data_IF_632485283627
#
_entry.id   IF_632485283627
#
_cell.length_a   1.000
_cell.length_b   1.000
_cell.length_c   1.000
_cell.angle_alpha   90.00
_cell.angle_beta   90.00
_cell.angle_gamma   90.00
#
_symmetry.space_group_name_H-M   'P 1'
#
loop_
_entity.id
_entity.type
_entity.pdbx_description
1 polymer ?
#
# COMPACT_ATOMS: atom_id res chain seq x y z
N UNK A 1 26.81 -26.94 -16.67
CA UNK A 1 25.22 -26.69 -17.11
C UNK A 1 24.03 -26.38 -15.96
N UNK A 2 23.68 -25.50 -15.52
CA UNK A 2 22.88 -25.06 -14.37
C UNK A 2 21.34 -24.28 -15.70
N UNK A 3 20.78 -25.34 -16.26
CA UNK A 3 19.41 -25.28 -17.15
C UNK A 3 18.41 -25.35 -16.26
N UNK A 4 18.41 -24.96 -15.72
CA UNK A 4 16.67 -24.68 -14.74
C UNK A 4 16.14 -23.46 -15.13
N UNK A 5 15.76 -22.74 -16.17
CA UNK A 5 14.86 -21.26 -15.86
C UNK A 5 13.88 -21.87 -14.77
N UNK A 6 14.14 -21.13 -13.21
CA UNK A 6 13.04 -20.97 -12.70
C UNK A 6 11.75 -20.79 -13.60
N UNK A 7 10.52 -20.62 -13.15
CA UNK A 7 8.99 -20.69 -14.04
C UNK A 7 8.90 -19.35 -13.09
N UNK A 8 8.97 -18.38 -14.37
CA UNK A 8 8.52 -17.34 -14.05
C UNK A 8 7.16 -17.01 -13.41
N UNK A 9 7.19 -16.82 -11.84
CA UNK A 9 5.51 -16.63 -11.43
C UNK A 9 4.46 -15.43 -11.72
N UNK A 10 5.56 -14.30 -12.11
CA UNK A 10 4.91 -13.13 -12.90
C UNK A 10 5.89 -12.58 -13.72
N UNK A 11 4.90 -12.67 -14.85
CA UNK A 11 5.38 -11.81 -16.21
C UNK A 11 5.84 -10.46 -15.96
N UNK A 12 6.72 -9.75 -16.39
CA UNK A 12 6.83 -8.16 -16.51
C UNK A 12 5.73 -7.57 -16.56
N UNK A 13 5.31 -6.40 -15.81
CA UNK A 13 3.98 -5.98 -15.81
C UNK A 13 4.11 -5.27 -17.25
N UNK A 14 2.49 -5.87 -17.59
CA UNK A 14 1.75 -5.59 -18.71
C UNK A 14 0.78 -4.75 -18.63
N UNK A 15 -0.18 -4.71 -19.48
CA UNK A 15 -1.50 -3.97 -19.66
C UNK A 15 -2.50 -4.56 -18.93
N UNK A 16 -2.81 -6.04 -18.19
CA UNK A 16 -2.76 -6.76 -17.13
C UNK A 16 -2.70 -5.82 -15.84
N UNK A 17 -1.63 -5.16 -15.33
CA UNK A 17 -1.12 -4.42 -14.48
C UNK A 17 -1.88 -3.24 -14.28
N UNK A 18 -1.78 -2.81 -15.80
CA UNK A 18 -2.20 -1.03 -15.72
C UNK A 18 -3.91 -1.25 -16.12
N UNK A 19 -4.76 -2.37 -15.99
CA UNK A 19 -6.07 -2.39 -16.12
C UNK A 19 -6.76 -2.32 -14.28
N UNK A 20 -7.36 -1.41 -13.96
CA UNK A 20 -7.85 -1.15 -12.81
C UNK A 20 -9.50 -1.09 -12.88
N UNK A 21 -10.17 -1.26 -11.58
CA UNK A 21 -11.48 -1.24 -11.66
C UNK A 21 -12.03 -0.70 -10.23
N UNK A 22 -12.68 0.25 -10.34
CA UNK A 22 -13.30 1.51 -9.50
C UNK A 22 -14.54 0.72 -8.31
N UNK A 23 -13.91 0.39 -7.04
CA UNK A 23 -14.88 -0.29 -5.85
C UNK A 23 -16.02 0.77 -5.55
N UNK A 24 -16.66 0.56 -5.20
CA UNK A 24 -18.07 1.13 -4.79
C UNK A 24 -18.48 0.50 -3.08
N UNK A 25 -18.01 2.00 -2.39
CA UNK A 25 -18.94 1.59 -0.95
C UNK A 25 -17.77 2.81 -0.24
N UNK A 26 -18.37 2.75 1.07
CA UNK A 26 -17.84 4.10 1.90
C UNK A 26 -16.73 3.04 2.96
N UNK A 27 -15.54 3.82 2.73
CA UNK A 27 -14.29 3.66 4.13
C UNK A 27 -14.86 3.56 5.14
N UNK A 28 -14.45 1.83 6.09
CA UNK A 28 -14.71 1.85 6.91
C UNK A 28 -13.44 2.14 8.30
N UNK A 29 -11.80 1.96 7.88
CA UNK A 29 -10.98 2.13 8.69
C UNK A 29 -10.73 3.59 9.10
N UNK A 30 -10.05 3.98 9.53
CA UNK A 30 -9.47 5.59 9.85
C UNK A 30 -8.06 5.99 9.42
N UNK A 31 -7.89 7.04 9.52
CA UNK A 31 -6.57 7.85 9.40
C UNK A 31 -6.11 7.90 10.60
N UNK A 32 -4.91 7.88 10.86
CA UNK A 32 -3.87 8.29 12.13
C UNK A 32 -2.54 8.49 11.43
N UNK A 33 -1.50 9.19 12.31
CA UNK A 33 -0.27 9.43 12.05
C UNK A 33 0.64 8.37 12.76
N UNK A 34 1.47 7.63 12.21
CA UNK A 34 2.50 6.57 12.72
C UNK A 34 3.82 7.80 12.77
N UNK A 35 4.38 7.80 13.73
CA UNK A 35 5.76 8.67 13.65
C UNK A 35 5.44 9.84 12.26
N UNK A 36 4.62 10.41 12.34
CA UNK A 36 3.98 11.88 11.89
C UNK A 36 4.01 11.33 10.45
N UNK A 37 3.71 9.60 9.84
CA UNK A 37 3.31 9.18 8.58
C UNK A 37 1.68 9.44 8.47
N UNK A 38 1.08 9.59 7.57
CA UNK A 38 -0.35 9.11 7.37
C UNK A 38 -0.18 7.35 7.12
N UNK A 39 -1.39 7.04 7.70
CA UNK A 39 -1.42 5.71 7.96
C UNK A 39 -3.01 5.28 7.84
N UNK A 40 -3.62 4.38 6.83
CA UNK A 40 -5.04 3.90 7.15
C UNK A 40 -4.84 3.07 7.82
N UNK A 41 -5.86 2.35 8.97
CA UNK A 41 -5.89 1.48 9.47
C UNK A 41 -7.22 0.63 9.27
N UNK A 42 -7.19 -0.14 8.96
CA UNK A 42 -8.91 -1.05 9.20
C UNK A 42 -8.41 -2.71 9.98
N UNK A 43 -9.78 -2.03 10.87
CA UNK A 43 -9.45 -3.04 12.03
C UNK A 43 -10.47 -4.19 11.84
N UNK A 44 -9.78 -5.54 12.19
CA UNK A 44 -11.38 -6.73 11.70
C UNK A 44 -12.05 -6.83 12.61
N UNK A 45 -13.31 -7.18 12.60
CA UNK A 45 -14.00 -7.89 13.60
C UNK A 45 -13.73 -8.75 15.01
N UNK A 46 -13.65 -8.54 16.16
CA UNK A 46 -13.02 -9.28 16.73
C UNK A 46 -13.41 -10.75 16.79
N UNK A 47 -14.56 -10.72 16.54
CA UNK A 47 -15.14 -12.41 15.72
C UNK A 47 -14.25 -13.36 14.39
N UNK A 48 -13.26 -12.32 14.07
CA UNK A 48 -12.87 -12.70 12.92
C UNK A 48 -11.56 -12.49 12.36
N UNK A 49 -11.24 -11.85 13.96
CA UNK A 49 -9.69 -11.35 13.94
C UNK A 49 -8.86 -12.74 13.82
N UNK A 50 -7.60 -12.82 13.25
CA UNK A 50 -7.33 -14.06 12.47
C UNK A 50 -5.94 -13.44 13.86
N UNK A 51 -5.44 -12.69 13.99
CA UNK A 51 -4.42 -12.29 14.40
C UNK A 51 -2.67 -12.11 13.67
N UNK A 52 -2.91 -11.77 12.08
CA UNK A 52 -2.09 -11.68 11.30
C UNK A 52 -2.24 -10.16 11.06
N UNK A 53 -1.14 -9.59 10.72
CA UNK A 53 -1.21 -8.12 10.54
C UNK A 53 -0.45 -7.69 9.03
N UNK A 54 -1.23 -7.22 8.01
CA UNK A 54 -1.25 -7.08 6.73
C UNK A 54 -0.92 -5.63 6.47
N UNK A 55 0.48 -5.45 6.06
CA UNK A 55 1.16 -4.02 5.61
C UNK A 55 0.85 -3.81 4.16
N UNK A 56 -0.29 -3.25 3.56
CA UNK A 56 -0.14 -2.12 2.64
C UNK A 56 0.10 -1.17 2.13
N UNK A 57 1.02 -1.37 0.86
CA UNK A 57 1.76 -0.55 0.05
C UNK A 57 1.05 -0.36 -1.20
N UNK A 58 -0.01 1.10 -0.82
CA UNK A 58 0.02 1.80 -2.24
C UNK A 58 0.38 1.80 -3.65
N UNK A 59 0.05 1.58 -4.42
CA UNK A 59 1.04 1.85 -6.33
C UNK A 59 1.37 3.75 -5.98
N UNK A 60 1.26 4.40 -7.32
CA UNK A 60 2.08 5.51 -7.29
C UNK A 60 0.70 6.53 -7.19
N UNK A 61 -0.32 6.14 -6.97
CA UNK A 61 -1.63 6.76 -6.76
C UNK A 61 -1.96 7.10 -5.64
N UNK A 62 -1.16 6.48 -4.69
CA UNK A 62 -0.86 6.31 -3.32
C UNK A 62 -2.06 5.97 -2.44
N UNK A 63 -2.28 6.47 -1.04
CA UNK A 63 -3.85 5.79 -0.63
C UNK A 63 -4.85 6.52 -0.81
N UNK A 64 -5.97 6.20 -1.73
CA UNK A 64 -7.17 6.49 -2.19
C UNK A 64 -8.67 5.92 -1.72
N UNK A 65 -10.11 6.14 -2.48
CA UNK A 65 -11.14 5.32 -2.06
C UNK A 65 -10.82 4.01 -2.52
N UNK A 66 -10.49 3.88 -4.07
CA UNK A 66 -9.73 2.15 -3.99
C UNK A 66 -8.98 1.51 -3.51
N UNK A 67 -7.89 1.95 -2.64
CA UNK A 67 -7.08 1.72 -1.13
C UNK A 67 -7.92 1.22 -0.15
N UNK A 68 -8.29 2.08 -0.02
CA UNK A 68 -9.04 2.22 1.46
C UNK A 68 -10.13 0.62 1.56
N UNK A 69 -11.09 0.77 0.29
CA UNK A 69 -12.15 -0.48 0.06
C UNK A 69 -11.44 -1.68 0.42
N UNK A 70 -9.96 -2.00 -0.42
CA UNK A 70 -9.66 -2.78 -0.55
C UNK A 70 -8.97 -3.68 0.74
N UNK A 71 -8.14 -2.22 1.73
CA UNK A 71 -8.28 -2.73 3.01
C UNK A 71 -9.13 -3.33 3.55
N UNK A 72 -9.89 -2.84 3.87
CA UNK A 72 -11.24 -2.95 4.35
C UNK A 72 -11.58 -4.22 4.38
N UNK A 73 -11.40 -4.92 3.04
CA UNK A 73 -12.20 -6.42 2.56
C UNK A 73 -10.75 -7.17 3.29
N UNK A 74 -9.84 -6.72 2.81
CA UNK A 74 -8.67 -7.48 4.21
C UNK A 74 -9.49 -7.60 5.68
N UNK A 75 -9.32 -6.42 6.14
CA UNK A 75 -10.23 -6.52 7.40
C UNK A 75 -10.92 -7.41 7.79
N UNK A 76 -12.17 -7.55 6.47
CA UNK A 76 -13.45 -8.52 6.62
C UNK A 76 -12.97 -9.75 6.77
N UNK A 77 -11.93 -10.12 5.72
CA UNK A 77 -11.43 -11.58 5.98
C UNK A 77 -10.43 -11.41 7.45
N UNK A 78 -10.17 -11.00 8.74
CA UNK A 78 -9.71 -11.14 9.98
C UNK A 78 -8.54 -10.45 10.10
N UNK A 79 -7.98 -9.58 9.11
CA UNK A 79 -6.42 -8.98 9.05
C UNK A 79 -6.35 -7.77 9.21
N UNK A 80 -5.44 -7.28 10.33
CA UNK A 80 -5.14 -6.07 10.79
C UNK A 80 -4.57 -5.41 9.64
N UNK A 81 -5.49 -4.53 8.96
CA UNK A 81 -4.42 -3.91 7.73
C UNK A 81 -4.12 -2.82 8.08
N UNK A 82 -2.93 -2.35 7.98
CA UNK A 82 -2.34 -1.03 8.17
C UNK A 82 -1.70 -0.63 6.40
N UNK A 83 -1.76 1.00 6.13
CA UNK A 83 -1.83 1.04 4.89
C UNK A 83 -0.52 2.46 4.82
N UNK A 84 0.23 2.41 4.52
CA UNK A 84 1.22 4.14 4.58
C UNK A 84 1.17 4.86 2.97
N UNK A 85 1.19 5.74 3.72
CA UNK A 85 1.68 7.29 2.38
C UNK A 85 3.15 7.73 2.36
N UNK A 86 3.81 6.79 2.01
CA UNK A 86 5.49 6.87 1.88
C UNK A 86 5.52 7.72 0.98
N UNK A 87 4.34 8.88 0.04
CA UNK A 87 4.74 9.58 -0.68
C UNK A 87 4.64 11.32 0.14
N UNK A 88 4.13 10.80 1.26
CA UNK A 88 4.25 12.34 2.62
C UNK A 88 3.61 13.31 1.84
N UNK A 89 2.20 12.75 1.34
CA UNK A 89 0.59 13.37 0.79
C UNK A 89 1.07 13.87 -1.27
N UNK A 90 2.40 13.42 -1.92
CA UNK A 90 2.27 13.76 -2.73
C UNK A 90 2.91 12.62 -3.78
N UNK A 91 1.75 12.05 -3.72
CA UNK A 91 1.27 10.76 -4.80
C UNK A 91 0.80 11.21 -5.91
N UNK A 92 1.13 10.74 -7.32
CA UNK A 92 0.91 11.02 -8.56
C UNK A 92 -0.28 11.80 -8.67
N UNK A 93 -1.50 11.09 -8.02
CA UNK A 93 -3.08 11.18 -8.15
C UNK A 93 -3.22 13.36 -7.63
N UNK A 94 -2.02 13.74 -6.89
CA UNK A 94 -2.22 15.29 -6.65
C UNK A 94 -2.03 15.94 -8.07
N UNK A 95 -0.89 15.32 -8.85
CA UNK A 95 -0.94 16.29 -10.21
C UNK A 95 -1.51 15.64 -11.63
N UNK A 96 -1.86 13.97 -11.26
CA UNK A 96 -2.56 14.07 -12.55
C UNK A 96 -3.41 12.59 -12.41
N UNK A 97 -4.91 12.23 -13.24
CA UNK A 97 -5.67 11.17 -13.15
C UNK A 97 -4.65 10.49 -14.42
N UNK A 98 -3.69 10.48 -15.12
CA UNK A 98 -3.47 10.02 -16.08
C UNK A 98 -1.85 9.79 -16.66
N UNK A 99 -1.23 9.69 -15.81
CA UNK A 99 0.68 10.05 -15.73
C UNK A 99 0.98 10.02 -16.94
N UNK A 100 0.43 8.51 -17.61
CA UNK A 100 1.34 8.00 -18.86
C UNK A 100 0.97 8.80 -20.04
N UNK A 101 0.01 9.84 -20.20
CA UNK A 101 -0.45 10.57 -21.25
C UNK A 101 -0.79 11.63 -21.17
N UNK A 102 -0.50 12.40 -20.21
CA UNK A 102 -0.46 13.69 -20.11
C UNK A 102 0.71 14.16 -20.30
N UNK A 103 0.71 15.47 -21.25
CA UNK A 103 1.70 16.16 -21.37
C UNK A 103 2.44 17.42 -20.64
N UNK A 104 1.64 17.25 -19.80
CA UNK A 104 2.44 18.33 -19.03
C UNK A 104 3.03 17.61 -17.45
N UNK A 105 2.80 15.96 -17.24
CA UNK A 105 3.57 15.95 -16.20
C UNK A 105 4.78 15.42 -16.36
N UNK A 106 5.33 15.52 -15.71
CA UNK A 106 6.62 14.84 -15.94
C UNK A 106 7.15 13.69 -15.14
N UNK A 107 6.32 12.36 -15.76
CA UNK A 107 6.74 10.82 -14.73
C UNK A 107 7.90 10.58 -14.16
N UNK A 108 8.72 10.65 -15.10
CA UNK A 108 10.11 10.41 -14.70
C UNK A 108 10.80 11.29 -13.99
N UNK A 109 10.84 12.40 -13.69
CA UNK A 109 11.05 13.11 -12.40
C UNK A 109 10.25 13.20 -11.56
N UNK A 110 9.24 12.66 -11.98
CA UNK A 110 8.40 12.40 -10.22
C UNK A 110 8.65 10.88 -9.37
N UNK A 111 8.90 10.15 -10.62
CA UNK A 111 9.61 8.99 -10.02
C UNK A 111 11.34 9.42 -9.18
N UNK A 112 11.93 9.96 -9.87
CA UNK A 112 13.08 10.25 -9.38
C UNK A 112 13.08 11.29 -7.96
N UNK A 113 12.21 11.95 -7.67
CA UNK A 113 12.16 12.87 -6.40
C UNK A 113 11.47 11.02 -5.42
N UNK A 114 10.45 11.11 -6.00
CA UNK A 114 10.12 9.96 -4.99
C UNK A 114 10.83 8.46 -4.44
N UNK A 115 11.33 7.99 -5.14
CA UNK A 115 11.41 6.12 -5.62
C UNK A 115 12.63 6.36 -3.92
N UNK A 116 13.25 7.12 -3.86
CA UNK A 116 14.51 6.92 -2.75
C UNK A 116 14.12 7.04 -1.26
N UNK A 117 13.00 8.63 -1.25
CA UNK A 117 12.27 8.66 0.20
C UNK A 117 11.52 7.73 0.07
N UNK A 118 10.69 7.43 -0.61
CA UNK A 118 9.59 6.55 -0.45
C UNK A 118 10.17 4.90 0.33
N UNK A 119 10.99 4.47 -0.15
CA UNK A 119 12.14 3.41 0.36
C UNK A 119 12.21 4.06 2.09
N UNK A 120 12.97 5.36 2.68
CA UNK A 120 13.39 5.23 3.47
C UNK A 120 12.21 5.75 4.68
N UNK A 121 10.49 6.40 3.84
CA UNK A 121 10.04 6.45 4.66
C UNK A 121 9.19 5.01 4.80
N UNK A 122 8.99 4.00 4.00
CA UNK A 122 8.65 2.76 4.20
C UNK A 122 9.25 1.66 5.29
N UNK A 123 10.36 1.89 5.51
CA UNK A 123 11.23 1.08 6.63
C UNK A 123 11.05 1.88 7.78
N UNK A 124 11.68 3.04 8.04
CA UNK A 124 10.68 3.58 9.27
C UNK A 124 9.77 3.54 9.40
N UNK A 125 8.82 3.38 8.88
CA UNK A 125 6.55 3.03 9.46
C UNK A 125 7.04 2.03 9.14
N UNK A 126 7.42 0.74 8.63
CA UNK A 126 7.81 -0.80 8.72
C UNK A 126 7.95 -1.43 10.65
N UNK A 127 8.93 -0.21 10.71
CA UNK A 127 9.79 -0.44 12.30
C UNK A 127 8.94 -0.12 13.28
N UNK A 128 8.20 0.96 13.16
CA UNK A 128 7.32 1.97 13.87
C UNK A 128 6.03 0.99 13.94
N UNK A 129 5.32 0.25 13.46
CA UNK A 129 4.11 -0.51 12.88
C UNK A 129 4.96 -1.64 14.00
N UNK A 130 5.92 -2.24 13.91
CA UNK A 130 6.65 -3.02 14.23
C UNK A 130 6.86 -3.56 15.88
N UNK A 131 7.32 -2.01 16.59
CA UNK A 131 7.10 -1.77 17.67
C UNK A 131 5.79 -1.58 18.49
N UNK A 132 4.67 -0.82 17.58
CA UNK A 132 3.31 -1.38 18.35
C UNK A 132 2.64 -1.91 18.62
N UNK A 133 2.49 -2.95 17.04
CA UNK A 133 2.13 -4.21 16.93
C UNK A 133 2.73 -5.46 16.83
N UNK A 134 3.67 -5.71 17.04
CA UNK A 134 4.71 -6.65 16.61
C UNK A 134 5.35 -7.21 18.25
N UNK A 135 4.80 -6.71 19.14
CA UNK A 135 4.82 -7.09 21.32
C UNK A 135 3.97 -8.36 21.56
N UNK A 136 3.15 -8.94 20.87
CA UNK A 136 2.42 -9.93 21.11
C UNK A 136 3.06 -10.99 20.35
N UNK A 137 3.68 -12.05 21.46
CA UNK A 137 4.20 -13.42 20.62
C UNK A 137 3.46 -14.17 20.00
N UNK A 138 1.80 -13.63 19.33
CA UNK A 138 1.10 -14.22 18.15
C UNK A 138 0.99 -13.55 16.83
N UNK A 139 1.64 -12.80 17.16
CA UNK A 139 1.25 -11.52 15.89
C UNK A 139 2.65 -12.18 15.02
N UNK A 140 1.59 -12.50 13.63
CA UNK A 140 2.94 -12.93 12.53
C UNK A 140 2.44 -11.85 11.27
N UNK A 141 3.53 -11.61 10.57
CA UNK A 141 3.55 -10.21 9.58
C UNK A 141 3.78 -11.05 8.05
#
# INVERSE_FOLDING_TARGET
MSDKTDPILAKPADLCCLKGSFHTGDPQGKTVHIEGIETYIATPNPKTANGNVLLYFPDAFGLHGNSYLLMDAFASCGYLTLGVDYFLGDAVSKHTTTPLSDPNFDFEAWCDKHLKSSEEVAAKWVEAVRSIYGTSGSVKF
#
